data_IF_362101044755
#
_entry.id   IF_362101044755
#
_cell.length_a   1.000
_cell.length_b   1.000
_cell.length_c   1.000
_cell.angle_alpha   90.00
_cell.angle_beta   90.00
_cell.angle_gamma   90.00
#
_symmetry.space_group_name_H-M   'P 1'
#
loop_
_entity.id
_entity.type
_entity.pdbx_description
1 polymer ?
#
# COMPACT_ATOMS: atom_id res chain seq x y z
N UNK A 1 11.31 -14.88 -14.44
CA UNK A 1 10.47 -15.18 -12.78
C UNK A 1 11.45 -14.10 -11.85
N UNK A 2 10.97 -12.70 -12.12
CA UNK A 2 11.56 -12.08 -11.08
C UNK A 2 10.43 -10.97 -10.08
N UNK A 3 9.13 -11.07 -10.62
CA UNK A 3 8.18 -10.73 -9.96
C UNK A 3 7.71 -10.87 -8.87
N UNK A 4 7.71 -12.11 -8.05
CA UNK A 4 6.47 -12.41 -6.69
C UNK A 4 8.40 -11.50 -5.84
N UNK A 5 9.27 -11.14 -5.76
CA UNK A 5 10.62 -11.18 -4.79
C UNK A 5 9.59 -9.92 -4.26
N UNK A 6 9.35 -8.72 -4.77
CA UNK A 6 9.21 -6.83 -4.46
C UNK A 6 7.88 -7.28 -3.17
N UNK A 7 7.07 -8.25 -4.17
CA UNK A 7 5.57 -8.12 -2.72
C UNK A 7 5.73 -8.99 -1.44
N UNK A 8 6.75 -10.23 -1.81
CA UNK A 8 7.10 -10.95 -0.33
C UNK A 8 8.26 -9.92 0.45
N UNK A 9 8.98 -9.22 -0.01
CA UNK A 9 9.77 -8.29 0.39
C UNK A 9 9.09 -7.00 1.40
N UNK A 10 7.81 -6.60 0.95
CA UNK A 10 6.92 -5.62 1.03
C UNK A 10 6.61 -6.28 2.12
N UNK A 11 5.69 -7.23 1.85
CA UNK A 11 4.82 -8.05 3.12
C UNK A 11 6.26 -7.89 4.38
N UNK A 12 6.95 -8.48 4.21
CA UNK A 12 8.05 -9.19 5.47
C UNK A 12 8.39 -7.18 6.01
N UNK A 13 8.63 -6.26 5.44
CA UNK A 13 8.74 -5.11 5.65
C UNK A 13 7.73 -3.94 6.34
N UNK A 14 6.37 -4.41 5.51
CA UNK A 14 4.99 -3.51 6.03
C UNK A 14 4.50 -4.03 6.89
N UNK A 15 4.57 -5.18 7.11
CA UNK A 15 3.65 -6.15 8.13
C UNK A 15 2.42 -6.50 7.78
N UNK A 16 2.07 -6.15 6.36
CA UNK A 16 0.91 -6.39 5.56
C UNK A 16 0.60 -7.64 5.09
N UNK A 17 -0.89 -8.21 4.86
CA UNK A 17 -1.66 -9.32 4.66
C UNK A 17 -0.97 -9.21 2.74
N UNK A 18 -1.19 -10.69 2.55
CA UNK A 18 -1.03 -10.52 1.21
C UNK A 18 -1.97 -10.15 0.33
N UNK A 19 -3.07 -10.25 0.62
CA UNK A 19 -4.68 -9.72 0.05
C UNK A 19 -4.43 -7.78 -0.03
N UNK A 20 -3.61 -7.81 0.97
CA UNK A 20 -3.91 -5.73 1.09
C UNK A 20 -3.21 -5.62 -0.09
N UNK A 21 -1.62 -6.25 0.12
CA UNK A 21 -0.92 -5.82 -0.81
C UNK A 21 -1.50 -5.99 -2.49
N UNK A 22 -2.16 -7.25 -2.76
CA UNK A 22 -2.31 -7.55 -3.82
C UNK A 22 -3.54 -6.42 -4.69
N UNK A 23 -4.28 -5.94 -3.32
CA UNK A 23 -5.28 -4.75 -3.97
C UNK A 23 -4.49 -3.60 -4.45
N UNK A 24 -3.58 -3.50 -3.28
CA UNK A 24 -2.77 -2.04 -3.94
C UNK A 24 -2.28 -1.99 -5.10
N UNK A 25 -1.49 -3.08 -5.58
CA UNK A 25 -0.55 -3.56 -6.10
C UNK A 25 -1.38 -3.67 -7.73
N UNK A 26 -2.97 -4.34 -7.66
CA UNK A 26 -3.57 -4.55 -8.88
C UNK A 26 -4.86 -3.09 -9.11
N UNK A 27 -4.39 -2.04 -8.00
CA UNK A 27 -5.49 -0.90 -8.43
C UNK A 27 -6.85 -1.60 -8.01
N UNK A 28 -7.14 -2.46 -7.05
CA UNK A 28 -8.28 -3.34 -7.59
C UNK A 28 -9.31 -2.97 -5.95
N UNK A 29 -10.12 -1.96 -6.03
CA UNK A 29 -11.18 -1.45 -4.83
C UNK A 29 -10.37 -0.86 -3.75
N UNK A 30 -9.45 -0.10 -4.49
CA UNK A 30 -8.39 0.63 -3.45
C UNK A 30 -9.38 1.96 -2.29
N UNK A 31 -10.62 2.04 -2.66
CA UNK A 31 -11.40 2.55 -1.81
C UNK A 31 -11.70 1.92 -0.74
N UNK A 32 -11.95 0.67 -0.78
CA UNK A 32 -12.06 -0.38 0.43
C UNK A 32 -10.65 -0.36 1.38
N UNK A 33 -9.53 0.09 1.12
CA UNK A 33 -8.39 0.02 1.97
C UNK A 33 -8.20 1.00 3.01
N UNK A 34 -8.52 0.22 4.41
CA UNK A 34 -8.34 0.81 5.51
C UNK A 34 -7.37 2.13 5.76
N UNK A 35 -7.51 3.19 6.23
CA UNK A 35 -6.00 3.80 6.56
C UNK A 35 -5.24 3.22 7.08
N UNK A 36 -5.55 2.61 7.87
CA UNK A 36 -3.88 1.53 8.94
C UNK A 36 -3.03 1.06 8.01
N UNK A 37 -3.74 0.32 6.83
CA UNK A 37 -2.78 -0.04 6.02
C UNK A 37 -1.92 0.76 4.87
N UNK A 38 -2.09 2.04 4.76
CA UNK A 38 -1.62 3.40 4.43
C UNK A 38 -0.55 3.59 5.51
N UNK A 39 -0.94 3.54 6.70
CA UNK A 39 0.00 3.70 7.56
C UNK A 39 1.12 3.37 8.05
N UNK A 40 0.54 1.60 7.53
CA UNK A 40 2.11 0.57 7.65
C UNK A 40 2.72 0.65 6.40
N UNK A 41 2.16 1.27 5.34
CA UNK A 41 3.12 1.51 3.99
C UNK A 41 3.77 2.77 4.15
N UNK A 42 3.33 4.01 4.85
CA UNK A 42 3.73 5.26 5.91
C UNK A 42 5.07 4.19 6.34
N UNK A 43 5.12 3.44 7.09
CA UNK A 43 6.28 3.09 8.38
C UNK A 43 6.81 2.46 7.31
N UNK A 44 6.74 1.88 6.77
CA UNK A 44 7.64 0.58 5.37
C UNK A 44 8.72 1.26 4.80
N UNK A 45 8.17 2.72 4.18
CA UNK A 45 8.64 3.21 3.01
C UNK A 45 9.50 4.42 3.83
N UNK A 46 9.15 4.92 5.02
CA UNK A 46 9.64 5.78 5.98
C UNK A 46 9.03 7.46 5.22
N UNK A 47 8.04 6.96 5.13
CA UNK A 47 7.27 8.44 4.13
C UNK A 47 6.07 9.14 4.92
N UNK A 48 5.90 10.27 4.61
CA UNK A 48 4.52 10.85 5.25
C UNK A 48 3.71 10.61 4.28
N UNK A 49 1.99 10.29 5.27
CA UNK A 49 0.50 10.06 4.23
C UNK A 49 0.67 10.83 3.50
N UNK A 50 0.55 12.31 3.52
CA UNK A 50 0.86 13.22 2.43
C UNK A 50 1.52 12.82 1.11
N UNK A 51 2.47 11.90 0.89
CA UNK A 51 3.03 11.78 -0.32
C UNK A 51 2.25 10.46 -0.83
N UNK A 52 1.98 9.89 -0.19
CA UNK A 52 0.63 8.57 -0.45
C UNK A 52 -0.22 9.19 -0.79
N UNK A 53 -1.03 9.86 -0.28
CA UNK A 53 -2.44 10.09 -1.02
C UNK A 53 -2.41 11.74 -1.26
N UNK A 54 -2.85 11.95 -2.39
CA UNK A 54 -3.53 13.37 -2.69
C UNK A 54 -4.89 13.55 -2.66
N UNK A 55 -4.95 14.82 -2.32
CA UNK A 55 -6.42 15.48 -1.90
C UNK A 55 -7.20 15.75 -2.99
N UNK A 56 -8.03 15.52 -4.55
CA UNK A 56 -8.37 15.91 -5.29
C UNK A 56 -9.48 16.39 -5.36
N UNK A 57 -10.08 17.54 -5.21
CA UNK A 57 -11.51 18.50 -5.06
C UNK A 57 -12.21 17.81 -6.68
N UNK A 58 -12.65 17.15 -6.28
CA UNK A 58 -13.68 16.76 -7.74
C UNK A 58 -15.18 17.82 -7.37
N UNK A 59 -15.10 18.56 -8.36
CA UNK A 59 -16.20 19.58 -8.60
C UNK A 59 -17.71 18.58 -9.10
#
# INVERSE_FOLDING_TARGET
>A
MWRNCFLTELRSLSGLSGNSINKLYRETNIETTQLETLFKLCDAFNCKLSYLIEYVLNK
#
